data_IF_098850807979
#
_entry.id   IF_098850807979
#
_cell.length_a   1.000
_cell.length_b   1.000
_cell.length_c   1.000
_cell.angle_alpha   90.00
_cell.angle_beta   90.00
_cell.angle_gamma   90.00
#
_symmetry.space_group_name_H-M   'P 1'
#
loop_
_entity.id
_entity.type
_entity.pdbx_description
1 polymer ?
#
# COMPACT_ATOMS: atom_id res chain seq x y z
N UNK A 1 16.78 49.82 10.47
CA UNK A 1 17.37 49.29 8.70
C UNK A 1 15.76 47.94 8.81
N UNK A 2 16.59 47.00 9.71
CA UNK A 2 15.00 45.88 9.51
C UNK A 2 13.71 46.40 9.90
N UNK A 3 13.49 47.02 10.61
CA UNK A 3 12.17 47.40 11.02
C UNK A 3 11.40 47.61 9.83
N UNK A 4 12.13 48.85 8.83
CA UNK A 4 11.73 49.50 8.19
C UNK A 4 11.19 49.34 6.87
N UNK A 5 12.18 48.01 6.37
CA UNK A 5 12.07 47.38 5.47
C UNK A 5 10.39 46.62 5.51
N UNK A 6 9.94 45.60 6.86
CA UNK A 6 9.19 44.94 7.20
C UNK A 6 7.67 46.08 6.87
N UNK A 7 7.54 46.98 7.56
CA UNK A 7 6.36 48.14 6.99
C UNK A 7 6.47 48.42 5.58
N UNK A 8 7.49 48.82 4.93
CA UNK A 8 7.24 49.18 3.49
C UNK A 8 6.78 47.69 2.67
N UNK A 9 6.91 46.51 2.79
CA UNK A 9 6.20 45.19 2.52
C UNK A 9 4.85 45.39 2.62
N UNK A 10 4.70 45.65 4.04
CA UNK A 10 2.94 45.36 4.49
C UNK A 10 2.04 46.44 3.44
N UNK A 11 2.67 47.69 3.16
CA UNK A 11 1.89 48.53 2.88
C UNK A 11 1.55 48.12 1.05
N UNK A 12 2.68 47.51 0.48
CA UNK A 12 2.90 47.32 -1.01
C UNK A 12 1.44 46.39 -1.27
N UNK A 13 0.87 45.17 -0.21
CA UNK A 13 0.25 44.47 -0.49
C UNK A 13 -1.47 45.01 -0.05
N UNK A 14 -1.52 46.19 0.14
CA UNK A 14 -2.82 46.55 0.65
C UNK A 14 -3.40 47.24 -1.05
N UNK A 15 -2.27 47.71 -1.36
CA UNK A 15 -3.20 48.51 -2.77
C UNK A 15 -3.04 47.24 -4.08
N UNK A 16 -3.04 46.10 -3.87
CA UNK A 16 -3.25 45.53 -5.18
C UNK A 16 -4.79 45.10 -5.13
N UNK A 17 -5.51 45.10 -4.34
CA UNK A 17 -6.92 44.93 -4.23
C UNK A 17 -8.40 46.26 -4.27
N UNK A 18 -7.96 46.88 -4.96
CA UNK A 18 -8.86 48.06 -6.35
C UNK A 18 -8.67 48.36 -7.54
N UNK A 19 -8.62 47.32 -8.23
CA UNK A 19 -9.30 47.85 -9.62
C UNK A 19 -9.49 46.37 -10.37
N UNK A 20 -10.94 46.49 -10.37
CA UNK A 20 -11.69 46.19 -11.48
C UNK A 20 -12.74 47.06 -11.56
N UNK A 21 -13.31 47.93 -11.70
CA UNK A 21 -14.43 48.01 -12.12
C UNK A 21 -14.92 48.70 -13.33
N UNK A 22 -15.44 47.86 -13.84
CA UNK A 22 -15.77 47.81 -15.58
C UNK A 22 -17.03 47.69 -15.96
N UNK A 23 -18.52 48.20 -16.18
CA UNK A 23 -20.04 48.14 -16.74
C UNK A 23 -20.02 47.40 -18.33
N UNK A 24 -20.21 46.40 -18.63
CA UNK A 24 -21.19 46.23 -19.61
C UNK A 24 -22.01 45.41 -19.71
N UNK A 25 -23.35 45.94 -20.03
CA UNK A 25 -24.77 45.40 -20.18
C UNK A 25 -25.30 44.35 -21.33
N UNK A 26 -26.38 43.94 -21.40
CA UNK A 26 -27.00 42.46 -20.62
C UNK A 26 -27.49 42.10 -22.21
N UNK A 27 -26.75 40.32 -21.99
CA UNK A 27 -27.08 39.37 -23.09
C UNK A 27 -28.07 38.62 -22.15
N UNK A 28 -29.20 38.09 -23.38
CA UNK A 28 -30.48 37.25 -22.34
C UNK A 28 -29.96 35.56 -21.96
N UNK A 29 -30.67 35.82 -20.91
CA UNK A 29 -30.74 34.85 -20.10
C UNK A 29 -31.64 33.58 -20.75
N UNK A 30 -30.81 32.13 -20.59
CA UNK A 30 -31.42 31.03 -20.59
C UNK A 30 -31.22 30.81 -18.55
N UNK A 31 -32.33 30.29 -18.30
CA UNK A 31 -32.19 29.69 -17.13
C UNK A 31 -31.46 28.65 -16.67
N UNK A 32 -30.71 28.23 -16.03
CA UNK A 32 -30.16 26.62 -15.64
C UNK A 32 -31.27 26.05 -14.98
N UNK A 33 -31.83 24.76 -15.17
CA UNK A 33 -32.59 23.97 -15.12
C UNK A 33 -31.59 23.72 -13.23
N UNK A 34 -32.98 23.92 -12.09
CA UNK A 34 -32.69 23.31 -10.61
C UNK A 34 -32.28 22.06 -11.04
N UNK A 35 -30.77 22.08 -10.42
CA UNK A 35 -30.55 20.88 -9.69
C UNK A 35 -31.42 20.78 -8.34
N UNK A 36 -31.92 19.58 -8.04
CA UNK A 36 -32.37 19.30 -7.14
C UNK A 36 -31.50 18.85 -6.18
N UNK A 37 -31.14 19.35 -4.50
CA UNK A 37 -30.25 19.21 -3.84
C UNK A 37 -29.71 17.74 -3.63
N UNK A 38 -28.29 17.14 -3.96
CA UNK A 38 -28.55 16.20 -3.66
C UNK A 38 -28.90 16.07 -1.93
N UNK A 39 -28.64 14.93 -1.77
CA UNK A 39 -29.56 14.75 -0.55
C UNK A 39 -27.52 14.53 0.40
N UNK A 40 -27.74 15.48 1.16
CA UNK A 40 -26.36 15.11 2.10
C UNK A 40 -26.41 14.17 2.91
N UNK A 41 -25.48 13.20 2.62
CA UNK A 41 -25.04 11.61 3.42
C UNK A 41 -25.20 12.66 4.89
N UNK A 42 -25.55 11.72 5.32
CA UNK A 42 -25.36 11.52 6.83
C UNK A 42 -23.70 12.14 7.47
N UNK A 43 -23.29 12.82 8.10
CA UNK A 43 -22.46 13.26 8.32
C UNK A 43 -21.52 11.76 8.91
N UNK A 44 -21.07 11.41 8.40
CA UNK A 44 -20.01 10.04 8.88
C UNK A 44 -19.01 10.26 10.57
N UNK A 45 -19.56 9.82 11.67
CA UNK A 45 -18.79 9.56 12.69
C UNK A 45 -17.38 8.83 12.55
N UNK A 46 -16.06 9.47 12.96
CA UNK A 46 -14.96 9.21 12.90
C UNK A 46 -14.27 9.47 11.32
N UNK A 47 -13.17 8.63 11.47
CA UNK A 47 -12.07 8.99 10.19
C UNK A 47 -11.28 7.73 10.36
N UNK A 48 -11.09 7.24 9.74
CA UNK A 48 -9.77 5.81 8.74
C UNK A 48 -8.39 6.71 8.30
N UNK A 49 -7.65 6.58 9.59
CA UNK A 49 -5.88 6.73 8.90
C UNK A 49 -5.41 5.30 8.62
N UNK A 50 -5.06 5.08 7.27
CA UNK A 50 -4.36 3.96 6.85
C UNK A 50 -3.12 4.12 6.72
N UNK A 51 -2.04 3.21 7.56
CA UNK A 51 -0.44 3.30 7.45
C UNK A 51 -0.11 2.07 6.62
N UNK A 52 0.09 2.78 4.83
CA UNK A 52 0.38 1.76 4.00
C UNK A 52 1.53 1.13 4.11
N UNK A 53 1.64 -0.22 4.12
CA UNK A 53 3.36 -1.03 4.09
C UNK A 53 3.78 -0.84 2.43
N UNK A 54 2.93 -1.03 1.90
CA UNK A 54 3.33 -1.40 0.16
C UNK A 54 3.54 -0.09 -0.44
N UNK A 55 4.70 0.61 -1.09
CA UNK A 55 4.38 1.48 -1.55
C UNK A 55 4.46 0.88 -2.84
N UNK A 56 4.56 0.32 -3.76
CA UNK A 56 4.24 0.08 -4.94
C UNK A 56 2.63 0.09 -5.14
N UNK A 57 1.97 0.07 -4.26
CA UNK A 57 0.48 -0.08 -4.40
C UNK A 57 -0.51 1.49 -4.14
N UNK A 58 0.79 2.19 -3.46
CA UNK A 58 -0.23 3.90 -2.80
C UNK A 58 -0.91 4.16 -3.89
N UNK A 59 -0.65 4.27 -5.25
CA UNK A 59 -1.62 5.12 -5.86
C UNK A 59 -3.18 4.25 -5.80
N UNK A 60 -3.23 2.88 -5.85
CA UNK A 60 -4.54 1.93 -5.84
C UNK A 60 -5.02 2.21 -4.14
N UNK A 61 -4.46 2.32 -3.18
CA UNK A 61 -4.81 2.23 -1.85
C UNK A 61 -5.23 4.12 -1.76
N UNK A 62 -4.73 5.23 -2.49
CA UNK A 62 -5.31 6.69 -2.64
C UNK A 62 -6.65 6.38 -3.65
N UNK A 63 -6.46 5.79 -4.71
CA UNK A 63 -8.34 5.74 -5.36
C UNK A 63 -9.10 5.04 -4.06
N UNK A 64 -9.16 4.30 -3.65
CA UNK A 64 -9.76 3.44 -3.04
C UNK A 64 -10.01 4.22 -1.83
N UNK A 65 -9.02 4.78 -1.25
CA UNK A 65 -9.70 6.03 0.12
C UNK A 65 -10.66 6.56 -0.07
N UNK A 66 -10.35 7.15 -1.87
CA UNK A 66 -11.70 8.60 -2.22
C UNK A 66 -12.99 7.68 -2.44
N UNK A 67 -12.58 7.04 -3.07
CA UNK A 67 -13.99 6.09 -3.49
C UNK A 67 -15.00 6.00 -2.47
N UNK A 68 -14.24 5.00 -1.05
CA UNK A 68 -15.04 4.86 0.02
C UNK A 68 -15.26 6.44 0.52
N UNK A 69 -14.44 7.06 0.99
CA UNK A 69 -14.71 8.66 1.05
C UNK A 69 -16.04 9.02 0.54
N UNK A 70 -16.02 8.93 -0.72
CA UNK A 70 -17.25 9.27 -1.49
C UNK A 70 -18.44 8.82 -1.78
N UNK A 71 -18.59 7.12 -1.32
CA UNK A 71 -19.64 6.48 -1.17
C UNK A 71 -20.35 6.75 0.56
N UNK A 72 -19.36 6.81 1.17
CA UNK A 72 -19.69 6.62 2.66
C UNK A 72 -19.75 7.72 3.56
N UNK A 73 -18.80 9.14 3.12
CA UNK A 73 -18.60 10.07 3.88
C UNK A 73 -17.92 9.97 4.69
N UNK A 74 -17.34 8.96 4.80
CA UNK A 74 -16.12 8.40 5.94
C UNK A 74 -14.94 9.31 5.61
N UNK A 75 -14.13 10.06 6.28
CA UNK A 75 -12.84 10.56 5.48
C UNK A 75 -11.80 9.60 5.80
N UNK A 76 -11.14 8.85 4.69
CA UNK A 76 -9.40 8.43 4.55
C UNK A 76 -8.45 8.83 4.46
N UNK A 77 -7.57 8.52 5.35
CA UNK A 77 -6.27 9.14 4.70
C UNK A 77 -5.64 7.74 4.62
N UNK A 78 -4.26 7.90 3.73
CA UNK A 78 -3.36 6.94 3.47
C UNK A 78 -2.31 7.87 3.43
N UNK A 79 -1.52 7.11 4.43
CA UNK A 79 0.46 7.34 4.40
C UNK A 79 1.32 6.39 4.01
N UNK A 80 1.98 6.18 3.05
CA UNK A 80 2.69 5.06 2.51
C UNK A 80 4.03 5.31 3.37
N UNK A 81 4.11 4.53 4.02
CA UNK A 81 5.69 4.59 4.35
C UNK A 81 6.99 3.80 3.21
N UNK A 82 7.77 4.67 3.35
CA UNK A 82 9.06 4.16 2.25
C UNK A 82 9.44 2.90 2.16
N UNK A 83 10.06 2.50 1.47
CA UNK A 83 10.39 0.75 1.15
C UNK A 83 11.46 0.43 2.56
N UNK A 84 11.56 -0.40 3.19
CA UNK A 84 12.30 -0.85 3.98
C UNK A 84 12.08 -0.04 5.59
N UNK A 85 11.31 1.01 5.27
CA UNK A 85 11.48 2.06 7.01
C UNK A 85 10.06 1.74 7.65
N UNK A 86 9.09 0.90 7.35
CA UNK A 86 7.84 0.60 7.72
C UNK A 86 7.67 0.95 9.73
N UNK A 87 8.34 -0.03 9.88
CA UNK A 87 8.55 -0.09 11.89
C UNK A 87 9.01 1.03 12.34
N UNK A 88 10.05 1.69 11.96
CA UNK A 88 10.32 3.16 12.16
C UNK A 88 9.27 4.50 12.11
N UNK A 89 8.62 4.06 10.70
CA UNK A 89 7.22 4.72 9.97
C UNK A 89 6.47 4.64 11.09
N UNK A 90 5.72 3.99 11.30
CA UNK A 90 4.45 3.11 12.33
C UNK A 90 4.99 3.78 13.63
N UNK A 91 6.27 3.46 14.02
CA UNK A 91 6.48 4.25 15.66
C UNK A 91 6.55 5.69 16.20
N UNK A 92 6.86 6.12 15.13
CA UNK A 92 6.66 7.86 14.77
C UNK A 92 5.16 8.24 14.64
N UNK A 93 4.43 7.55 13.87
CA UNK A 93 3.05 7.82 13.39
C UNK A 93 2.46 7.83 15.21
N UNK A 94 2.87 6.19 15.49
CA UNK A 94 1.71 6.10 16.70
C UNK A 94 2.26 6.59 17.53
N UNK A 95 3.21 7.29 18.14
CA UNK A 95 3.51 8.66 18.87
C UNK A 95 2.28 10.14 18.49
N UNK A 96 1.91 9.94 17.30
CA UNK A 96 1.08 11.45 17.32
C UNK A 96 -0.18 11.60 18.10
N UNK A 97 -0.58 12.55 18.26
CA UNK A 97 -2.20 12.78 18.70
C UNK A 97 -3.27 12.12 17.92
N UNK A 98 -2.92 12.38 16.61
CA UNK A 98 -3.88 11.52 15.46
C UNK A 98 -3.18 10.33 15.14
N UNK A 99 -2.70 9.02 15.63
CA UNK A 99 -1.93 8.15 15.52
C UNK A 99 -3.33 7.03 13.97
N UNK A 100 -2.06 6.29 13.76
CA UNK A 100 -3.41 4.89 12.51
C UNK A 100 -3.89 4.56 13.14
N UNK A 101 -5.33 4.64 12.60
CA UNK A 101 -6.38 3.57 13.25
C UNK A 101 -6.36 2.06 12.57
N UNK A 102 -5.83 1.93 11.02
CA UNK A 102 -5.34 0.77 10.55
C UNK A 102 -4.03 1.10 9.86
N UNK A 103 -3.30 -0.61 10.47
CA UNK A 103 -1.77 -0.79 10.22
C UNK A 103 -1.16 -2.19 10.37
N UNK A 104 -0.29 -2.68 9.72
CA UNK A 104 0.29 -3.50 9.55
C UNK A 104 0.56 -4.27 10.47
N UNK A 105 0.60 -5.37 11.23
CA UNK A 105 1.41 -6.35 12.34
C UNK A 105 2.11 -7.12 11.24
N UNK A 106 3.13 -7.44 11.74
CA UNK A 106 4.20 -8.53 10.67
C UNK A 106 3.97 -9.68 11.57
N UNK A 107 3.27 -10.42 11.50
CA UNK A 107 3.29 -11.61 12.19
C UNK A 107 3.31 -11.56 13.89
N UNK A 108 3.66 -13.03 14.22
CA UNK A 108 3.71 -12.80 15.72
C UNK A 108 4.87 -12.33 16.31
N UNK A 109 6.00 -11.84 15.30
CA UNK A 109 6.99 -11.17 16.32
C UNK A 109 6.22 -9.37 15.84
N UNK A 110 5.71 -9.27 14.85
CA UNK A 110 5.48 -7.72 15.33
C UNK A 110 4.52 -7.80 16.38
N UNK A 111 3.65 -8.54 16.39
CA UNK A 111 2.41 -8.70 17.36
C UNK A 111 3.19 -8.64 18.83
N UNK A 112 4.26 -8.85 19.25
CA UNK A 112 5.01 -8.67 20.31
C UNK A 112 5.12 -7.40 20.65
N UNK A 113 5.66 -6.41 19.45
CA UNK A 113 5.55 -5.21 19.73
C UNK A 113 4.73 -3.94 19.57
N UNK A 114 3.44 -4.90 18.71
CA UNK A 114 1.98 -3.30 18.84
C UNK A 114 1.12 -4.20 19.77
N UNK A 115 0.88 -5.23 20.14
CA UNK A 115 -0.18 -6.06 21.04
C UNK A 115 -1.34 -4.67 21.69
N UNK A 116 0.09 -4.62 22.23
CA UNK A 116 -1.27 -3.20 23.04
C UNK A 116 -1.85 -1.86 22.76
N UNK A 117 -1.45 -1.78 21.24
CA UNK A 117 -2.29 -0.62 20.20
C UNK A 117 -3.13 -1.56 19.17
N UNK A 118 -3.90 -3.14 19.53
CA UNK A 118 -4.15 -3.40 18.65
C UNK A 118 -5.86 -4.15 19.20
N UNK A 119 -6.70 -3.93 18.33
CA UNK A 119 -8.31 -3.89 18.95
C UNK A 119 -8.26 -5.28 18.91
N UNK A 120 -9.37 -6.62 19.88
CA UNK A 120 -9.22 -7.48 19.59
C UNK A 120 -10.51 -7.77 18.51
N UNK A 121 -10.51 -8.50 17.72
CA UNK A 121 -11.62 -8.44 16.43
C UNK A 121 -12.37 -9.51 16.69
N UNK A 122 -11.98 -10.54 17.86
CA UNK A 122 -12.89 -11.32 17.89
C UNK A 122 -14.70 -11.51 17.87
N UNK A 123 -15.32 -12.00 17.21
CA UNK A 123 -16.47 -11.59 17.35
C UNK A 123 -16.92 -10.37 16.65
N UNK A 124 -16.03 -9.73 15.42
CA UNK A 124 -16.17 -8.57 14.74
C UNK A 124 -17.01 -9.12 13.79
N UNK A 125 -17.72 -8.61 12.89
CA UNK A 125 -18.40 -8.61 10.94
C UNK A 125 -17.04 -9.10 10.30
N UNK A 126 -15.63 -8.18 10.53
CA UNK A 126 -14.98 -8.50 9.68
C UNK A 126 -14.03 -10.16 9.69
N UNK A 127 -13.89 -10.36 11.32
CA UNK A 127 -13.14 -11.70 11.64
C UNK A 127 -13.79 -12.54 10.67
N UNK A 128 -15.71 -12.61 11.06
CA UNK A 128 -16.21 -13.45 10.13
C UNK A 128 -16.20 -13.71 8.93
N UNK A 129 -15.90 -12.80 8.06
CA UNK A 129 -15.45 -13.15 6.85
C UNK A 129 -14.41 -13.81 6.35
N UNK A 130 -13.41 -14.47 7.55
CA UNK A 130 -12.11 -15.19 7.07
C UNK A 130 -12.50 -16.35 6.55
N UNK A 131 -11.68 -17.02 5.56
CA UNK A 131 -12.22 -17.98 4.76
C UNK A 131 -11.69 -19.38 5.72
N UNK A 132 -10.66 -19.08 6.84
CA UNK A 132 -9.76 -19.83 7.90
C UNK A 132 -9.38 -19.25 8.67
N UNK A 133 -9.53 -19.90 9.88
CA UNK A 133 -8.57 -19.24 10.95
C UNK A 133 -6.84 -19.03 11.15
N UNK A 134 -6.32 -19.75 10.44
CA UNK A 134 -4.97 -19.46 9.57
C UNK A 134 -4.90 -18.31 9.33
N UNK A 135 -5.78 -17.38 8.64
CA UNK A 135 -5.50 -15.73 8.44
C UNK A 135 -5.74 -15.24 9.93
N UNK A 136 -5.62 -15.42 10.51
CA UNK A 136 -6.09 -14.46 11.93
C UNK A 136 -4.24 -14.39 12.72
N UNK A 137 -4.17 -13.21 13.38
CA UNK A 137 -3.03 -13.50 13.97
C UNK A 137 -3.96 -13.34 15.33
N UNK A 138 -3.47 -14.51 16.11
CA UNK A 138 -4.06 -14.79 17.10
C UNK A 138 -3.03 -15.05 18.51
N UNK A 139 -3.33 -14.38 19.44
CA UNK A 139 -2.15 -14.52 21.10
C UNK A 139 -3.43 -14.84 22.20
N UNK A 140 -3.35 -15.87 23.04
CA UNK A 140 -4.49 -15.59 24.19
C UNK A 140 -5.55 -16.11 23.90
N UNK A 141 -6.22 -16.38 23.21
CA UNK A 141 -7.43 -16.30 22.69
C UNK A 141 -8.51 -14.91 22.16
N UNK A 142 -7.53 -14.15 21.46
CA UNK A 142 -7.78 -13.09 21.56
C UNK A 142 -7.06 -12.67 19.78
N UNK A 143 -8.11 -11.91 18.85
CA UNK A 143 -7.80 -11.55 17.65
C UNK A 143 -7.17 -10.38 17.38
N UNK A 144 -6.19 -10.15 16.78
CA UNK A 144 -5.53 -8.29 16.53
C UNK A 144 -5.14 -8.38 15.56
N UNK A 145 -4.86 -9.24 14.73
CA UNK A 145 -5.38 -8.84 12.98
C UNK A 145 -5.74 -9.72 12.29
N UNK A 146 -6.27 -10.19 10.97
CA UNK A 146 -6.55 -10.66 10.03
C UNK A 146 -5.72 -10.51 8.76
N UNK A 147 -5.16 -11.49 7.92
CA UNK A 147 -4.71 -11.30 7.02
C UNK A 147 -5.56 -10.55 5.77
N UNK A 148 -4.75 -9.36 5.21
CA UNK A 148 -5.34 -8.69 4.02
C UNK A 148 -4.94 -9.36 2.70
N UNK A 149 -3.83 -9.88 2.87
CA UNK A 149 -3.30 -10.58 1.39
C UNK A 149 -2.28 -12.47 1.95
N UNK A 150 -2.42 -12.86 0.80
CA UNK A 150 -1.69 -13.89 1.35
C UNK A 150 -0.16 -14.58 0.56
N UNK A 151 0.84 -14.57 1.01
CA UNK A 151 1.85 -14.33 0.12
C UNK A 151 2.49 -16.08 0.22
N UNK A 152 3.37 -16.67 -0.63
CA UNK A 152 3.38 -17.96 -1.40
C UNK A 152 4.66 -18.26 -1.32
N UNK A 153 5.38 -18.87 -0.81
CA UNK A 153 6.61 -19.32 -1.32
C UNK A 153 6.69 -19.99 -3.12
N UNK A 154 7.93 -19.91 -4.12
CA UNK A 154 7.19 -20.54 -5.35
C UNK A 154 8.34 -20.90 -6.34
N UNK A 155 8.49 -21.12 -7.22
CA UNK A 155 8.73 -20.29 -8.75
C UNK A 155 7.84 -20.25 -9.71
N UNK A 156 8.14 -18.30 -9.90
CA UNK A 156 7.43 -17.65 -10.44
C UNK A 156 7.92 -17.84 -12.11
N UNK A 157 7.42 -18.66 -12.82
CA UNK A 157 8.02 -19.16 -14.56
C UNK A 157 7.11 -18.49 -15.66
N UNK A 158 7.95 -18.15 -15.82
CA UNK A 158 7.28 -16.91 -17.73
C UNK A 158 7.65 -18.46 -18.88
N UNK A 159 6.41 -18.87 -19.04
CA UNK A 159 5.80 -19.90 -19.43
C UNK A 159 6.37 -19.66 -20.70
N UNK A 160 6.01 -18.75 -21.67
CA UNK A 160 6.41 -18.12 -22.54
C UNK A 160 8.03 -18.12 -23.33
N UNK A 161 8.91 -17.90 -22.15
CA UNK A 161 10.35 -17.95 -22.47
C UNK A 161 10.99 -19.65 -22.46
N UNK A 162 9.74 -20.16 -21.40
CA UNK A 162 9.96 -21.63 -20.86
C UNK A 162 9.69 -22.69 -22.34
N UNK A 163 8.71 -22.12 -22.90
CA UNK A 163 8.14 -22.60 -24.27
C UNK A 163 9.80 -22.83 -25.07
N UNK A 164 10.01 -21.55 -25.42
CA UNK A 164 10.96 -21.10 -26.26
C UNK A 164 12.21 -22.03 -26.14
N UNK A 165 12.67 -22.31 -24.63
CA UNK A 165 13.59 -23.19 -24.68
C UNK A 165 13.36 -24.61 -24.86
N UNK A 166 12.36 -25.06 -25.34
CA UNK A 166 11.69 -26.32 -25.47
C UNK A 166 11.28 -26.98 -24.14
N UNK A 167 10.70 -26.22 -23.23
CA UNK A 167 10.40 -27.08 -21.94
C UNK A 167 8.75 -26.54 -21.40
N UNK A 168 8.51 -27.00 -20.71
CA UNK A 168 7.04 -26.58 -20.36
C UNK A 168 7.19 -27.01 -18.85
N UNK A 169 6.25 -26.52 -18.09
CA UNK A 169 5.90 -26.16 -15.97
C UNK A 169 6.26 -27.97 -15.91
N UNK A 170 5.40 -29.16 -16.78
CA UNK A 170 5.30 -30.30 -16.89
C UNK A 170 6.22 -30.85 -16.41
N UNK A 171 7.35 -30.63 -17.02
CA UNK A 171 8.76 -31.18 -17.28
C UNK A 171 9.73 -31.12 -15.88
N UNK A 172 9.19 -29.96 -15.25
CA UNK A 172 9.86 -29.47 -13.78
C UNK A 172 8.82 -30.17 -12.70
N UNK A 173 9.03 -31.29 -12.29
CA UNK A 173 8.44 -31.73 -11.29
C UNK A 173 9.17 -32.48 -9.83
N UNK A 174 10.57 -32.47 -10.14
CA UNK A 174 11.78 -32.57 -9.07
C UNK A 174 13.07 -31.52 -9.01
N UNK A 175 13.41 -31.75 -7.81
CA UNK A 175 14.87 -30.87 -8.08
C UNK A 175 15.49 -31.18 -9.35
N UNK A 176 15.64 -32.46 -9.54
CA UNK A 176 17.09 -33.14 -10.67
C UNK A 176 16.18 -32.59 -11.62
N UNK A 177 15.35 -32.35 -11.93
CA UNK A 177 14.60 -32.03 -13.31
C UNK A 177 14.48 -30.15 -13.83
N UNK A 178 14.24 -29.93 -12.59
CA UNK A 178 14.53 -28.16 -12.31
C UNK A 178 15.85 -27.77 -12.61
N UNK A 179 16.94 -28.49 -12.26
CA UNK A 179 18.34 -28.27 -12.02
C UNK A 179 18.87 -29.14 -13.56
N UNK A 180 18.38 -29.85 -14.10
CA UNK A 180 18.90 -30.22 -15.76
C UNK A 180 18.43 -29.43 -16.55
N UNK A 181 16.93 -28.62 -16.33
CA UNK A 181 16.46 -27.22 -17.04
C UNK A 181 17.09 -26.35 -17.42
N UNK A 182 17.17 -25.32 -15.59
CA UNK A 182 18.37 -24.25 -15.64
C UNK A 182 20.05 -24.94 -16.29
N UNK A 183 20.44 -25.72 -16.13
CA UNK A 183 21.38 -26.21 -16.93
C UNK A 183 21.65 -26.16 -18.17
N UNK A 184 20.65 -26.73 -19.34
CA UNK A 184 20.46 -26.49 -20.60
C UNK A 184 20.42 -24.76 -20.74
N UNK A 185 19.51 -24.24 -20.39
CA UNK A 185 18.98 -22.68 -20.64
C UNK A 185 20.43 -22.11 -20.05
N UNK A 186 21.14 -22.69 -19.45
CA UNK A 186 22.23 -21.64 -18.75
C UNK A 186 23.39 -22.07 -19.89
N UNK A 187 23.39 -23.37 -20.14
CA UNK A 187 24.37 -23.33 -21.29
C UNK A 187 24.40 -22.71 -23.01
N UNK A 188 23.14 -22.62 -23.34
CA UNK A 188 22.13 -21.71 -24.51
C UNK A 188 21.83 -20.38 -24.23
N UNK A 189 22.06 -19.92 -23.11
CA UNK A 189 21.70 -18.51 -23.01
C UNK A 189 21.98 -17.39 -24.16
N UNK A 190 23.19 -17.68 -24.83
CA UNK A 190 23.14 -17.24 -25.48
C UNK A 190 22.78 -16.88 -27.19
N UNK A 191 22.59 -18.17 -27.59
CA UNK A 191 21.47 -18.18 -27.92
C UNK A 191 19.92 -17.93 -28.30
N UNK A 192 19.37 -18.63 -26.97
CA UNK A 192 18.37 -18.03 -26.60
C UNK A 192 17.74 -16.55 -26.08
N UNK A 193 18.97 -15.63 -26.23
CA UNK A 193 19.11 -14.67 -25.17
C UNK A 193 18.51 -14.21 -23.85
N UNK A 194 18.19 -14.85 -23.15
CA UNK A 194 17.89 -14.97 -21.53
C UNK A 194 18.51 -16.27 -21.09
N UNK A 195 18.43 -16.23 -19.74
CA UNK A 195 19.25 -17.00 -18.69
C UNK A 195 18.17 -17.85 -17.92
N UNK A 196 18.40 -18.53 -17.27
CA UNK A 196 17.37 -20.06 -16.77
C UNK A 196 16.95 -18.64 -15.65
N UNK A 197 17.31 -18.44 -14.82
CA UNK A 197 16.87 -17.16 -13.68
C UNK A 197 17.19 -16.26 -13.92
N UNK A 198 16.29 -15.69 -13.14
CA UNK A 198 16.60 -13.70 -12.84
C UNK A 198 16.23 -14.09 -11.67
N UNK A 199 16.79 -13.19 -10.51
CA UNK A 199 16.91 -12.94 -9.48
C UNK A 199 16.30 -11.26 -8.52
N UNK A 200 16.23 -11.38 -7.17
CA UNK A 200 15.99 -9.89 -6.74
C UNK A 200 17.91 -9.72 -6.56
N UNK A 201 17.88 -8.00 -6.57
CA UNK A 201 18.88 -7.51 -6.08
C UNK A 201 19.26 -8.09 -4.49
N UNK A 202 20.91 -7.93 -4.62
CA UNK A 202 21.61 -8.13 -2.84
C UNK A 202 21.59 -6.91 -2.38
N UNK A 203 20.99 -5.97 -2.52
CA UNK A 203 21.16 -4.39 -1.61
C UNK A 203 19.99 -4.83 -0.06
N UNK A 204 20.11 -4.36 0.47
CA UNK A 204 19.55 -3.83 1.75
C UNK A 204 17.80 -4.20 1.91
N UNK A 205 17.58 -3.60 0.50
CA UNK A 205 15.79 -3.55 0.45
C UNK A 205 15.38 -4.90 -0.26
N UNK A 206 16.40 -5.46 -0.78
CA UNK A 206 15.69 -6.67 -1.61
C UNK A 206 16.51 -8.00 -1.11
N UNK A 207 17.24 -7.98 -0.59
CA UNK A 207 18.00 -9.64 0.08
C UNK A 207 17.54 -10.38 0.85
N UNK A 208 16.51 -9.59 1.28
CA UNK A 208 15.44 -10.37 2.71
C UNK A 208 14.75 -11.87 1.58
N UNK A 209 15.10 -11.56 0.52
CA UNK A 209 14.29 -12.37 -0.31
C UNK A 209 15.31 -13.64 -0.41
N UNK A 210 16.33 -13.70 -0.53
CA UNK A 210 17.48 -14.60 -0.14
C UNK A 210 17.37 -15.30 1.41
N UNK A 211 17.62 -14.05 2.44
CA UNK A 211 17.81 -14.11 4.01
C UNK A 211 16.43 -15.28 4.15
N UNK A 212 15.72 -15.09 3.73
CA UNK A 212 14.14 -15.63 3.96
C UNK A 212 14.08 -17.13 3.60
N UNK A 213 14.53 -17.42 2.57
CA UNK A 213 14.48 -18.82 1.89
C UNK A 213 15.93 -19.67 2.96
N UNK A 214 16.87 -18.82 2.74
CA UNK A 214 17.91 -19.94 3.29
C UNK A 214 17.79 -19.88 4.57
N UNK A 215 17.26 -19.08 6.07
CA UNK A 215 16.58 -19.39 7.39
C UNK A 215 15.87 -20.59 7.23
N UNK A 216 14.87 -20.21 5.98
CA UNK A 216 14.17 -22.08 6.23
C UNK A 216 14.75 -23.01 6.01
N UNK A 217 15.52 -23.08 4.77
CA UNK A 217 15.69 -24.93 4.30
C UNK A 217 16.29 -25.41 5.15
N UNK A 218 16.92 -24.81 7.10
CA UNK A 218 17.10 -25.96 7.97
C UNK A 218 15.97 -26.40 8.80
N UNK A 219 14.28 -25.51 8.62
CA UNK A 219 13.59 -25.89 9.41
C UNK A 219 12.34 -26.71 8.55
N UNK A 220 12.50 -27.14 7.84
CA UNK A 220 11.48 -27.83 6.77
C UNK A 220 12.69 -29.01 6.29
#
# INVERSE_FOLDING_TARGET
MKKTIAMLLALVMVFALCACGGSSAPAATQAPAAEAPAAEAPAAEGAVYYLNFKPEQDPQWQALAKLYTEKTGVPVTVVTAASGTYEETLMAEMAKSEAPTLFQVNGPVGLANWKDYCYDLAGTPIYGELTSDSFALSEDGAVYGIAYVIESYGLITNKTLLAEAGYSVDDINSFETLKAVAEDITARKDELGFAAFSSAGMDSSSDWRFKTHLANLPIY
#
